data_IF_582915771647
#
_entry.id   IF_582915771647
#
_cell.length_a   1.000
_cell.length_b   1.000
_cell.length_c   1.000
_cell.angle_alpha   90.00
_cell.angle_beta   90.00
_cell.angle_gamma   90.00
#
_symmetry.space_group_name_H-M   'P 1'
#
loop_
_entity.id
_entity.type
_entity.pdbx_description
1 polymer ?
#
# COMPACT_ATOMS: atom_id res chain seq x y z
N UNK A 1 3.74 -21.27 1.02
CA UNK A 1 3.17 -21.85 2.33
C UNK A 1 2.04 -21.23 2.42
N UNK A 2 0.81 -22.15 2.61
CA UNK A 2 -0.90 -21.84 2.65
C UNK A 2 -0.65 -20.89 3.78
N UNK A 3 -1.70 -20.20 3.95
CA UNK A 3 -1.79 -19.57 5.60
C UNK A 3 -2.82 -20.42 6.24
N UNK A 4 -2.02 -20.03 7.63
CA UNK A 4 -2.51 -20.78 8.60
C UNK A 4 -4.18 -21.08 8.60
N UNK A 5 -5.40 -19.50 7.91
CA UNK A 5 -6.13 -19.37 8.13
C UNK A 5 -7.00 -20.54 6.61
N UNK A 6 -5.72 -20.60 5.60
CA UNK A 6 -6.70 -21.00 4.30
C UNK A 6 -6.73 -22.57 4.99
N UNK A 7 -5.52 -22.99 5.59
CA UNK A 7 -5.89 -24.91 6.54
C UNK A 7 -7.23 -24.62 7.07
N UNK A 8 -7.07 -23.84 8.15
CA UNK A 8 -8.43 -23.97 9.10
C UNK A 8 -9.78 -23.93 7.76
N UNK A 9 -9.40 -23.01 7.21
CA UNK A 9 -10.61 -23.11 6.52
C UNK A 9 -11.46 -24.17 5.32
N UNK A 10 -10.34 -24.51 4.87
CA UNK A 10 -9.98 -25.93 4.37
C UNK A 10 -10.66 -27.09 5.18
N UNK A 11 -9.99 -26.71 6.33
CA UNK A 11 -10.49 -28.47 7.30
C UNK A 11 -12.05 -27.99 8.29
N UNK A 12 -12.47 -26.56 8.27
CA UNK A 12 -13.85 -26.19 8.93
C UNK A 12 -14.59 -26.83 7.57
N UNK A 13 -14.54 -26.12 6.41
CA UNK A 13 -15.21 -26.67 5.11
C UNK A 13 -15.22 -28.15 5.18
N UNK A 14 -14.52 -28.86 5.52
CA UNK A 14 -14.17 -30.46 5.18
C UNK A 14 -15.10 -31.10 6.17
N UNK A 15 -15.01 -30.79 8.12
CA UNK A 15 -15.56 -30.94 9.06
C UNK A 15 -17.44 -30.78 8.74
N UNK A 16 -17.50 -29.50 8.24
CA UNK A 16 -18.93 -29.37 8.24
C UNK A 16 -19.33 -29.87 6.90
N UNK A 17 -18.60 -30.14 6.07
CA UNK A 17 -19.31 -31.23 4.28
C UNK A 17 -19.05 -32.74 5.21
N UNK A 18 -18.84 -33.05 6.22
CA UNK A 18 -18.68 -34.27 6.53
C UNK A 18 -19.90 -34.44 7.53
N UNK A 19 -20.33 -33.41 8.40
CA UNK A 19 -21.14 -33.33 9.26
C UNK A 19 -22.67 -33.10 8.70
N UNK A 20 -22.82 -32.14 7.34
CA UNK A 20 -24.22 -32.31 6.33
C UNK A 20 -24.32 -33.63 5.91
N UNK A 21 -23.07 -34.48 5.36
CA UNK A 21 -23.22 -35.33 4.40
C UNK A 21 -23.58 -36.53 5.67
N UNK A 22 -23.43 -36.99 6.89
CA UNK A 22 -23.57 -37.75 7.80
C UNK A 22 -24.68 -37.69 8.71
N UNK A 23 -25.25 -36.92 8.46
CA UNK A 23 -26.83 -36.16 9.35
C UNK A 23 -27.00 -36.58 10.73
N UNK A 24 -25.59 -36.45 11.09
CA UNK A 24 -25.07 -36.84 12.65
C UNK A 24 -25.38 -35.71 13.65
N UNK A 25 -26.09 -35.10 14.84
CA UNK A 25 -25.42 -33.79 15.49
C UNK A 25 -23.96 -34.44 16.00
N UNK A 26 -23.39 -33.46 15.89
CA UNK A 26 -22.04 -33.56 15.88
C UNK A 26 -22.06 -32.81 18.03
N UNK A 27 -21.63 -33.29 19.11
CA UNK A 27 -21.53 -33.25 20.35
C UNK A 27 -20.95 -31.65 20.43
N UNK A 28 -20.13 -31.02 18.94
CA UNK A 28 -19.12 -29.73 19.91
C UNK A 28 -19.78 -28.99 19.01
N UNK A 29 -20.59 -28.91 17.90
CA UNK A 29 -20.55 -27.98 16.47
C UNK A 29 -22.51 -28.21 16.61
N UNK A 30 -23.05 -27.11 17.35
CA UNK A 30 -24.25 -26.34 17.77
C UNK A 30 -24.40 -25.38 16.70
N UNK A 31 -23.71 -25.80 15.40
CA UNK A 31 -24.41 -24.44 14.26
C UNK A 31 -25.58 -25.53 13.64
N UNK A 32 -26.53 -24.98 12.97
CA UNK A 32 -27.18 -25.54 12.02
C UNK A 32 -26.41 -24.79 10.73
N UNK A 33 -26.63 -25.95 9.85
CA UNK A 33 -26.03 -25.93 8.50
C UNK A 33 -26.17 -24.63 7.96
N UNK A 34 -27.11 -23.44 8.30
CA UNK A 34 -27.54 -22.41 7.85
C UNK A 34 -26.35 -21.39 8.75
N UNK A 35 -26.01 -21.31 9.84
CA UNK A 35 -25.18 -20.64 10.58
C UNK A 35 -23.96 -21.09 10.08
N UNK A 36 -23.54 -22.33 9.23
CA UNK A 36 -22.25 -22.28 8.87
C UNK A 36 -21.99 -21.52 7.88
N UNK A 37 -22.84 -21.45 6.80
CA UNK A 37 -22.99 -20.69 5.59
C UNK A 37 -22.68 -19.30 5.92
N UNK A 38 -23.94 -19.22 6.65
CA UNK A 38 -23.66 -17.83 7.18
C UNK A 38 -22.17 -17.03 7.63
N UNK A 39 -21.48 -17.85 8.40
CA UNK A 39 -20.32 -17.96 9.09
C UNK A 39 -19.16 -18.07 7.75
N UNK A 40 -18.93 -18.76 6.72
CA UNK A 40 -18.27 -19.04 5.44
C UNK A 40 -18.86 -17.85 5.22
N UNK A 41 -19.85 -17.27 4.36
CA UNK A 41 -19.82 -16.04 4.02
C UNK A 41 -19.46 -15.10 4.12
N UNK A 42 -19.36 -14.89 5.84
CA UNK A 42 -18.61 -13.85 6.90
C UNK A 42 -17.19 -13.95 6.63
N UNK A 43 -16.70 -15.04 6.85
CA UNK A 43 -15.21 -14.93 6.68
C UNK A 43 -14.66 -14.84 5.35
N UNK A 44 -15.59 -15.22 4.39
CA UNK A 44 -15.09 -15.17 2.93
C UNK A 44 -15.08 -13.15 2.67
N UNK A 45 -16.13 -12.73 3.44
CA UNK A 45 -16.17 -10.78 2.86
C UNK A 45 -14.84 -10.40 3.75
N UNK A 46 -14.76 -11.07 5.25
CA UNK A 46 -13.77 -10.62 5.92
C UNK A 46 -12.34 -10.49 4.97
N UNK A 47 -11.87 -11.75 5.03
CA UNK A 47 -11.10 -12.37 3.68
C UNK A 47 -10.67 -11.21 2.86
N UNK A 48 -11.86 -11.09 1.85
CA UNK A 48 -11.29 -9.74 0.98
C UNK A 48 -11.54 -8.70 1.28
N UNK A 49 -11.77 -8.23 2.65
CA UNK A 49 -11.71 -6.99 3.46
C UNK A 49 -10.37 -6.66 3.54
N UNK A 50 -10.01 -7.59 4.06
CA UNK A 50 -8.44 -7.63 4.65
C UNK A 50 -7.77 -7.28 3.78
N UNK A 51 -7.75 -8.15 2.62
CA UNK A 51 -7.09 -8.10 1.15
C UNK A 51 -6.64 -6.72 0.61
N UNK A 52 -8.20 -6.11 0.50
CA UNK A 52 -8.26 -4.64 0.02
C UNK A 52 -7.80 -3.83 1.07
N UNK A 53 -7.73 -3.76 2.07
CA UNK A 53 -6.96 -3.16 3.26
C UNK A 53 -5.24 -3.19 2.85
N UNK A 54 -5.11 -4.63 2.80
CA UNK A 54 -3.72 -4.64 2.36
C UNK A 54 -2.99 -4.62 1.08
N UNK A 55 -3.90 -4.13 0.38
CA UNK A 55 -3.66 -3.40 -1.05
C UNK A 55 -3.10 -2.16 -1.09
N UNK A 56 -4.66 -1.51 -0.39
CA UNK A 56 -4.43 -0.27 0.14
C UNK A 56 -3.55 0.33 0.84
N UNK A 57 -2.75 0.07 1.88
CA UNK A 57 -1.18 -0.43 2.77
C UNK A 57 -0.31 0.09 1.51
N UNK A 58 0.03 -0.72 0.31
CA UNK A 58 1.08 -1.40 -0.21
C UNK A 58 1.22 -0.04 -1.56
N UNK A 59 -0.09 0.52 -1.87
CA UNK A 59 -0.12 1.60 -2.83
C UNK A 59 0.02 2.84 -1.95
N UNK A 60 -0.28 2.97 -0.72
CA UNK A 60 0.07 4.05 0.58
C UNK A 60 1.60 3.98 0.18
N UNK A 61 2.06 3.05 1.11
CA UNK A 61 3.72 2.67 0.79
C UNK A 61 4.59 3.29 -0.18
N UNK A 62 4.01 2.64 -1.71
CA UNK A 62 4.44 3.40 -2.18
C UNK A 62 4.65 4.68 -2.91
N UNK A 63 3.62 5.35 -2.86
CA UNK A 63 2.98 6.84 -2.95
C UNK A 63 4.10 7.49 -1.64
N UNK A 64 4.21 7.05 -0.46
CA UNK A 64 5.33 7.67 0.75
C UNK A 64 6.72 7.77 -0.10
N UNK A 65 7.25 6.20 -0.47
CA UNK A 65 8.34 6.35 -1.01
C UNK A 65 8.45 7.23 -2.48
N UNK A 66 7.80 7.20 -3.27
CA UNK A 66 7.87 8.15 -4.40
C UNK A 66 7.99 9.96 -3.81
N UNK A 67 7.07 10.19 -3.10
CA UNK A 67 7.02 11.46 -1.98
C UNK A 67 8.51 11.86 -1.37
N UNK A 68 8.49 11.00 -0.88
CA UNK A 68 9.97 11.29 0.50
C UNK A 68 11.39 11.17 -0.45
N UNK A 69 10.88 10.14 -1.90
CA UNK A 69 12.38 10.34 -2.53
C UNK A 69 12.12 12.12 -3.47
N UNK A 70 11.37 12.15 -3.98
CA UNK A 70 11.12 13.81 -4.55
C UNK A 70 11.38 14.80 -3.86
N UNK A 71 10.90 14.54 -2.51
CA UNK A 71 11.45 15.37 -1.11
C UNK A 71 12.65 15.76 -1.27
N UNK A 72 13.71 14.25 -1.09
CA UNK A 72 15.06 14.77 -0.78
C UNK A 72 15.98 15.09 -2.05
N UNK A 73 15.17 14.89 -3.10
CA UNK A 73 15.52 15.11 -4.50
C UNK A 73 15.40 16.97 -4.37
N UNK A 74 14.15 17.70 -3.92
CA UNK A 74 14.27 18.69 -4.02
C UNK A 74 14.89 19.39 -2.88
N UNK A 75 15.39 19.23 -1.99
CA UNK A 75 16.53 19.55 -1.16
C UNK A 75 17.70 19.55 -1.08
N UNK A 76 18.28 18.47 -2.44
CA UNK A 76 19.24 18.56 -2.78
C UNK A 76 19.50 19.31 -3.81
N UNK A 77 18.58 20.11 -4.77
CA UNK A 77 18.78 20.83 -5.55
C UNK A 77 18.50 22.37 -4.89
N UNK A 78 17.78 22.70 -3.65
CA UNK A 78 17.93 23.76 -3.30
C UNK A 78 19.26 24.01 -2.78
N UNK A 79 19.86 23.04 -2.37
CA UNK A 79 21.64 23.05 -1.83
C UNK A 79 22.59 23.15 -3.56
N UNK A 80 22.09 23.02 -4.22
CA UNK A 80 22.55 22.88 -5.74
C UNK A 80 22.53 24.74 -5.72
N UNK A 81 21.20 25.24 -5.88
CA UNK A 81 20.46 26.21 -5.78
C UNK A 81 21.53 27.31 -5.20
N UNK A 82 21.41 27.19 -3.54
CA UNK A 82 22.50 27.64 -2.73
C UNK A 82 23.92 28.02 -3.28
N UNK A 83 24.29 26.70 -4.07
CA UNK A 83 25.69 26.92 -4.08
C UNK A 83 25.79 27.68 -5.51
N UNK A 84 24.97 27.47 -6.40
CA UNK A 84 24.89 28.15 -7.53
C UNK A 84 25.32 29.76 -6.99
N UNK A 85 24.37 30.63 -6.18
CA UNK A 85 24.29 31.74 -5.99
C UNK A 85 25.09 32.53 -5.34
N UNK A 86 25.80 31.21 -4.61
CA UNK A 86 27.38 31.78 -3.37
C UNK A 86 28.51 32.40 -4.57
N UNK A 87 28.31 31.20 -5.51
CA UNK A 87 29.67 31.55 -6.83
C UNK A 87 29.81 33.03 -6.72
N UNK A 88 30.93 33.31 -7.05
CA UNK A 88 31.27 35.00 -7.47
C UNK A 88 31.76 34.65 -8.84
N UNK A 89 30.60 35.52 -9.76
CA UNK A 89 30.59 35.33 -11.13
C UNK A 89 30.37 36.70 -11.91
N UNK A 90 31.60 36.76 -12.86
CA UNK A 90 31.31 37.96 -13.71
C UNK A 90 29.95 38.06 -14.80
N UNK A 91 29.40 36.88 -14.50
CA UNK A 91 27.41 36.76 -15.56
C UNK A 91 26.52 36.65 -14.31
N UNK A 92 26.07 37.33 -13.73
CA UNK A 92 25.12 37.08 -12.42
C UNK A 92 23.95 36.62 -13.28
N UNK A 93 23.78 36.98 -14.30
CA UNK A 93 22.05 36.79 -14.94
C UNK A 93 22.38 34.63 -15.63
N UNK A 94 24.00 35.05 -15.72
CA UNK A 94 23.44 33.48 -15.86
C UNK A 94 23.46 32.68 -14.83
N UNK A 95 23.87 32.62 -13.66
CA UNK A 95 23.98 31.73 -12.84
C UNK A 95 22.37 32.11 -11.83
N UNK A 96 21.82 33.00 -11.97
CA UNK A 96 20.36 32.96 -12.20
C UNK A 96 19.29 32.17 -12.67
N UNK A 97 19.73 32.37 -14.55
CA UNK A 97 18.69 31.07 -15.24
C UNK A 97 19.53 29.84 -15.07
N UNK A 98 20.36 29.47 -14.63
CA UNK A 98 20.63 28.20 -13.93
C UNK A 98 20.08 27.99 -12.55
N UNK A 99 20.40 28.81 -11.39
CA UNK A 99 19.53 28.40 -10.09
C UNK A 99 17.85 28.38 -10.81
N UNK A 100 17.28 28.98 -11.60
CA UNK A 100 15.66 28.71 -12.21
C UNK A 100 15.47 27.53 -12.82
N UNK A 101 16.23 27.08 -13.22
CA UNK A 101 16.31 26.06 -14.17
C UNK A 101 16.07 24.71 -13.49
N UNK A 102 17.34 24.70 -11.94
CA UNK A 102 16.93 23.59 -11.22
C UNK A 102 16.01 24.07 -10.45
N UNK A 103 15.31 24.79 -10.12
CA UNK A 103 14.06 25.16 -9.33
C UNK A 103 13.15 24.44 -10.24
N UNK A 104 12.81 25.07 -11.13
CA UNK A 104 12.03 24.43 -12.16
C UNK A 104 11.65 23.07 -12.38
N UNK A 105 12.83 22.09 -12.75
CA UNK A 105 12.79 20.88 -12.28
C UNK A 105 12.59 19.99 -11.12
N UNK A 106 12.82 20.89 -9.92
CA UNK A 106 12.25 20.35 -8.87
C UNK A 106 11.25 20.44 -8.64
N UNK A 107 10.61 21.41 -9.18
CA UNK A 107 9.13 21.66 -8.86
C UNK A 107 7.93 20.89 -9.31
N UNK A 108 8.30 20.08 -11.06
CA UNK A 108 8.03 20.01 -11.54
C UNK A 108 8.10 17.87 -10.87
N UNK A 109 8.95 17.75 -10.62
CA UNK A 109 9.75 16.28 -9.79
C UNK A 109 8.29 16.34 -8.93
N UNK A 110 8.13 17.17 -7.96
CA UNK A 110 7.53 17.26 -6.75
C UNK A 110 6.05 17.36 -6.88
N UNK A 111 5.90 18.11 -8.20
CA UNK A 111 4.50 17.80 -8.52
C UNK A 111 4.04 16.57 -9.13
N UNK A 112 4.90 16.08 -10.17
CA UNK A 112 4.64 14.35 -10.70
C UNK A 112 4.50 13.55 -9.61
N UNK A 113 5.23 13.69 -7.73
CA UNK A 113 5.22 12.68 -7.28
C UNK A 113 4.06 13.10 -6.12
N UNK A 114 3.39 14.38 -6.21
CA UNK A 114 1.98 14.48 -5.31
C UNK A 114 0.84 14.07 -5.87
N UNK A 115 1.36 13.90 -7.61
CA UNK A 115 -0.04 13.29 -8.20
C UNK A 115 -0.12 11.44 -8.69
N UNK A 116 1.21 11.01 -7.78
CA UNK A 116 1.08 9.43 -8.20
C UNK A 116 0.66 8.72 -6.96
#
# INVERSE_FOLDING_TARGET
MADILEVLHARCAEIAGEAILSGQEHPHLTLTTREVEDLLDHISDLHRRYGEIDLAYRDLDHRYTVLRAATSEATASLERIRTVLEQRSAHPEALVRQAATIARFAAENLTAATRS
#
